data_IF_297287678627
#
_entry.id   IF_297287678627
#
_cell.length_a   1.000
_cell.length_b   1.000
_cell.length_c   1.000
_cell.angle_alpha   90.00
_cell.angle_beta   90.00
_cell.angle_gamma   90.00
#
_symmetry.space_group_name_H-M   'P 1'
#
loop_
_entity.id
_entity.type
_entity.pdbx_description
1 polymer ?
#
# COMPACT_ATOMS: atom_id res chain seq x y z
N UNK A 1 10.50 11.14 -3.94
CA UNK A 1 10.80 9.94 -2.58
C UNK A 1 11.30 8.62 -2.88
N UNK A 2 12.67 7.91 -2.45
CA UNK A 2 12.93 6.94 -2.33
C UNK A 2 12.11 5.89 -1.72
N UNK A 3 11.82 4.66 -2.12
CA UNK A 3 11.18 3.72 -1.69
C UNK A 3 12.25 2.41 -0.65
N UNK A 4 12.31 1.90 0.48
CA UNK A 4 13.16 0.97 0.68
C UNK A 4 12.62 -0.56 0.18
N UNK A 5 13.14 -1.35 0.08
CA UNK A 5 12.83 -3.01 -0.03
C UNK A 5 11.39 -3.13 0.24
N UNK A 6 11.26 -2.80 1.42
CA UNK A 6 9.71 -3.24 1.99
C UNK A 6 8.88 -2.78 1.45
N UNK A 7 8.79 -1.17 1.81
CA UNK A 7 7.94 -0.54 0.68
C UNK A 7 7.58 -0.53 -0.81
N UNK A 8 8.64 -0.70 -1.34
CA UNK A 8 8.69 -1.48 -2.66
C UNK A 8 7.55 -2.92 -2.99
N UNK A 9 7.52 -3.57 -2.14
CA UNK A 9 7.04 -4.73 -1.90
C UNK A 9 5.57 -4.38 -1.65
N UNK A 10 5.27 -3.55 -0.66
CA UNK A 10 4.20 -3.48 -0.30
C UNK A 10 3.37 -2.82 -1.64
N UNK A 11 4.17 -1.89 -2.32
CA UNK A 11 3.62 -1.94 -3.51
C UNK A 11 3.08 -2.83 -4.93
N UNK A 12 4.11 -3.57 -4.83
CA UNK A 12 3.70 -4.64 -5.93
C UNK A 12 2.90 -5.60 -5.40
N UNK A 13 2.68 -5.38 -4.61
CA UNK A 13 1.62 -6.68 -3.55
C UNK A 13 -0.19 -6.14 -3.84
N UNK A 14 -0.22 -4.60 -3.45
CA UNK A 14 -1.19 -3.55 -3.68
C UNK A 14 -1.31 -4.05 -5.22
N UNK A 15 -0.28 -3.52 -5.98
CA UNK A 15 -0.64 -3.43 -7.05
C UNK A 15 -0.97 -4.94 -8.04
N UNK A 16 -0.81 -5.78 -7.83
CA UNK A 16 -1.11 -7.28 -7.72
C UNK A 16 -2.30 -7.73 -7.45
N UNK A 17 -2.42 -7.70 -6.31
CA UNK A 17 -3.66 -7.82 -5.63
C UNK A 17 -4.43 -7.34 -4.99
N UNK A 18 -4.59 -5.94 -5.09
CA UNK A 18 -5.44 -4.98 -4.45
C UNK A 18 -6.27 -4.68 -5.26
N UNK A 19 -7.49 -4.51 -4.51
CA UNK A 19 -7.59 -3.72 -3.13
C UNK A 19 -7.32 -5.03 -1.92
N UNK A 20 -6.54 -4.65 -1.10
CA UNK A 20 -6.02 -5.75 -0.39
C UNK A 20 -6.09 -5.17 1.12
N UNK A 21 -6.22 -5.78 2.09
CA UNK A 21 -6.31 -4.82 3.40
C UNK A 21 -5.22 -5.03 4.48
N UNK A 22 -4.67 -4.05 4.78
CA UNK A 22 -3.19 -4.58 5.80
C UNK A 22 -3.01 -5.27 6.29
N UNK A 23 -4.14 -5.97 7.06
CA UNK A 23 -3.67 -7.58 7.29
C UNK A 23 -3.08 -8.00 6.60
N UNK A 24 -3.75 -8.36 5.49
CA UNK A 24 -3.47 -9.81 4.38
C UNK A 24 -1.77 -8.74 3.58
N UNK A 25 -1.82 -8.00 3.30
CA UNK A 25 -0.50 -7.79 3.20
C UNK A 25 0.99 -7.84 4.22
N UNK A 26 0.11 -7.64 5.77
CA UNK A 26 1.28 -8.12 6.75
C UNK A 26 1.37 -9.62 6.35
N UNK A 27 0.69 -10.70 5.86
CA UNK A 27 0.10 -12.00 5.98
C UNK A 27 1.44 -12.08 5.75
N UNK A 28 0.87 -11.05 3.75
CA UNK A 28 1.76 -11.94 2.49
C UNK A 28 3.43 -11.68 2.95
N UNK A 29 3.62 -10.75 3.51
CA UNK A 29 5.38 -10.21 4.12
C UNK A 29 5.37 -11.10 5.33
N UNK A 30 4.80 -11.52 5.70
CA UNK A 30 5.05 -12.65 7.10
C UNK A 30 5.46 -11.30 8.41
N UNK A 31 4.86 -10.05 8.46
CA UNK A 31 5.27 -9.32 9.41
C UNK A 31 3.76 -9.32 10.03
N UNK A 32 4.34 -7.87 10.75
CA UNK A 32 2.68 -7.79 12.01
C UNK A 32 1.83 -6.53 11.53
N UNK A 33 0.78 -6.20 11.59
CA UNK A 33 0.48 -5.18 10.93
C UNK A 33 0.94 -3.88 11.79
N UNK A 34 1.31 -3.98 12.53
CA UNK A 34 2.15 -3.01 13.93
C UNK A 34 3.64 -2.67 13.00
N UNK A 35 4.16 -3.48 12.76
CA UNK A 35 5.43 -3.67 11.90
C UNK A 35 4.79 -2.84 10.85
N UNK A 36 4.09 -2.97 9.77
CA UNK A 36 3.62 -1.95 8.58
C UNK A 36 2.82 -1.18 8.68
N UNK A 37 2.38 -0.42 9.76
CA UNK A 37 1.87 0.63 10.06
C UNK A 37 3.06 2.01 9.74
N UNK A 38 3.19 1.89 9.88
CA UNK A 38 4.65 3.19 9.71
C UNK A 38 4.37 3.57 8.14
N UNK A 39 5.04 2.25 7.47
CA UNK A 39 5.58 1.94 5.94
C UNK A 39 3.98 2.01 5.20
N UNK A 40 2.97 1.81 5.41
CA UNK A 40 1.86 2.34 4.89
C UNK A 40 1.17 3.23 4.79
N UNK A 41 1.26 3.97 6.36
CA UNK A 41 0.80 5.54 6.36
C UNK A 41 1.72 6.61 5.44
N UNK A 42 3.30 6.34 5.47
CA UNK A 42 3.87 7.07 4.58
C UNK A 42 3.64 6.86 3.04
N UNK A 43 3.40 5.36 2.83
CA UNK A 43 3.15 5.35 1.17
C UNK A 43 1.87 5.85 1.12
N UNK A 44 0.69 5.90 1.88
CA UNK A 44 -0.58 6.70 1.72
C UNK A 44 0.20 8.17 1.43
N UNK A 45 0.49 8.61 2.16
CA UNK A 45 0.73 9.88 2.44
C UNK A 45 1.72 10.29 1.22
N UNK A 46 2.28 9.79 0.66
CA UNK A 46 3.00 10.05 -0.51
C UNK A 46 2.37 9.38 -2.33
N UNK A 47 1.17 9.75 -1.93
CA UNK A 47 0.31 9.40 -3.08
C UNK A 47 0.40 7.81 -3.94
N UNK A 48 1.24 6.71 -3.01
CA UNK A 48 1.40 5.85 -3.64
C UNK A 48 0.31 4.42 -3.42
N UNK A 49 -0.64 5.18 -2.70
CA UNK A 49 -1.38 3.70 -2.37
C UNK A 49 -2.83 5.15 -1.78
N UNK A 50 -3.54 4.49 -1.72
CA UNK A 50 -4.80 4.79 -1.77
C UNK A 50 -5.64 3.56 -0.09
N UNK A 51 -5.84 4.15 0.96
CA UNK A 51 -6.77 3.35 1.78
C UNK A 51 -8.14 4.00 2.24
N UNK A 52 -9.33 2.90 1.75
CA UNK A 52 -10.40 2.70 1.84
C UNK A 52 -11.33 1.73 2.79
N UNK A 53 -12.16 2.56 3.79
CA UNK A 53 -12.57 1.81 4.76
C UNK A 53 -12.89 0.22 4.20
N UNK A 54 -13.29 -0.58 4.62
CA UNK A 54 -14.05 -1.96 4.16
C UNK A 54 -13.19 -2.33 2.61
N UNK A 55 -12.31 -1.31 2.26
CA UNK A 55 -12.22 -2.26 0.97
C UNK A 55 -10.23 -2.68 1.06
N UNK A 56 -9.96 -1.42 2.01
CA UNK A 56 -8.31 -2.04 2.09
C UNK A 56 -7.33 -0.67 0.64
N UNK A 57 -6.25 -1.00 0.76
CA UNK A 57 -5.52 -0.16 -0.30
C UNK A 57 -5.37 -0.63 -1.58
N UNK A 58 -5.12 0.67 -2.52
CA UNK A 58 -4.79 0.38 -3.46
C UNK A 58 -4.22 1.39 -4.24
N UNK A 59 -4.04 1.22 -5.16
CA UNK A 59 -3.24 1.93 -5.92
C UNK A 59 -3.91 3.28 -6.50
N UNK A 60 -3.05 4.55 -6.41
CA UNK A 60 -3.65 5.13 -6.67
C UNK A 60 -3.22 5.51 -8.01
N UNK A 61 -3.93 5.15 -8.91
CA UNK A 61 -3.21 5.28 -10.35
C UNK A 61 -4.09 6.51 -11.24
N UNK A 62 -5.01 7.33 -11.00
CA UNK A 62 -5.97 7.77 -11.63
C UNK A 62 -5.44 9.27 -12.15
N UNK A 63 -4.56 9.59 -11.32
CA UNK A 63 -4.63 10.93 -11.10
C UNK A 63 -3.46 11.84 -12.17
N UNK A 64 -3.69 10.99 -13.08
CA UNK A 64 -3.02 11.66 -14.25
C UNK A 64 -4.24 11.87 -15.35
N UNK A 65 -5.16 11.51 -15.35
CA UNK A 65 -5.89 11.37 -15.78
C UNK A 65 -6.81 12.58 -16.14
N UNK A 66 -6.50 13.21 -15.03
CA UNK A 66 -7.30 14.23 -14.92
C UNK A 66 -7.26 15.10 -15.85
N UNK A 67 -7.63 15.37 -16.53
CA UNK A 67 -7.68 16.05 -17.33
C UNK A 67 -8.09 16.50 -17.57
#
# INVERSE_FOLDING_TARGET
>A
MELNSRQEHIVEIVKSDGPITGEKIAEQLNLTRATLRPDLAILTMAGFLEARPRVGYFIQENRARNF
#
